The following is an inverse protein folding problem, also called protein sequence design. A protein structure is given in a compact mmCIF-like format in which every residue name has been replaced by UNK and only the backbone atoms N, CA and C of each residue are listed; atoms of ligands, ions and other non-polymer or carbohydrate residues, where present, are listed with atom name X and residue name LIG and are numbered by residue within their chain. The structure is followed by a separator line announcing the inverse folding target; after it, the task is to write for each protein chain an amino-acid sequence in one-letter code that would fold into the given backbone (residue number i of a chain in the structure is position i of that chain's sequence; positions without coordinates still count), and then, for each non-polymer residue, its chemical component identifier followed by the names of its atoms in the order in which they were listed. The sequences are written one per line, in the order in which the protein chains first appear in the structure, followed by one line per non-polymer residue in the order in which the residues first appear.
data_IF_830956881869
#
_entry.id   IF_830956881869
#
_cell.length_a   1.000
_cell.length_b   1.000
_cell.length_c   1.000
_cell.angle_alpha   90.00
_cell.angle_beta   90.00
_cell.angle_gamma   90.00
#
_symmetry.space_group_name_H-M   'P 1'
#
loop_
_entity.id
_entity.type
_entity.pdbx_description
1 polymer ?
#
# COMPACT_ATOMS: atom_id res chain seq x y z
N UNK A 1 25.83 21.18 -15.49
CA UNK A 1 25.43 20.81 -14.60
C UNK A 1 24.09 20.25 -14.51
N UNK A 2 23.53 19.31 -14.68
CA UNK A 2 22.10 19.47 -14.25
C UNK A 2 21.73 19.50 -12.54
N UNK A 3 20.52 20.38 -12.32
CA UNK A 3 19.90 20.20 -10.52
C UNK A 3 20.96 20.14 -9.64
N UNK A 4 22.58 20.75 -10.43
CA UNK A 4 23.12 21.07 -9.10
C UNK A 4 23.72 19.72 -8.17
N UNK A 5 23.63 18.54 -9.27
CA UNK A 5 23.67 17.26 -8.49
C UNK A 5 22.76 17.06 -7.54
N UNK A 6 21.49 17.86 -7.57
CA UNK A 6 20.19 17.48 -6.53
C UNK A 6 19.54 16.18 -7.42
N UNK A 7 18.17 15.93 -6.37
CA UNK A 7 17.59 15.10 -7.28
C UNK A 7 16.84 15.70 -8.30
N UNK A 8 17.46 14.99 -9.83
CA UNK A 8 17.13 16.10 -10.84
C UNK A 8 15.10 16.62 -11.44
N UNK A 9 14.81 15.07 -11.02
CA UNK A 9 13.02 14.94 -11.32
C UNK A 9 12.87 16.36 -10.48
N UNK A 10 13.16 16.78 -9.51
CA UNK A 10 12.49 17.57 -8.37
C UNK A 10 13.14 18.86 -9.17
N UNK A 11 14.32 19.15 -8.95
CA UNK A 11 14.92 20.40 -9.04
C UNK A 11 14.96 20.80 -10.54
N UNK A 12 14.16 19.72 -11.28
CA UNK A 12 14.07 20.18 -13.22
C UNK A 12 12.88 19.75 -14.05
N UNK A 13 12.05 19.32 -13.19
CA UNK A 13 10.90 18.26 -13.19
C UNK A 13 9.90 18.87 -12.36
N UNK A 14 8.56 18.44 -12.61
CA UNK A 14 8.03 18.54 -11.16
C UNK A 14 7.85 17.23 -10.27
N UNK A 15 8.43 16.56 -10.74
CA UNK A 15 8.48 15.32 -9.60
C UNK A 15 7.55 14.28 -10.09
N UNK A 16 7.46 13.50 -9.11
CA UNK A 16 6.52 11.84 -9.54
C UNK A 16 4.85 12.82 -9.85
N UNK A 17 4.21 11.96 -10.63
CA UNK A 17 2.84 12.51 -11.05
C UNK A 17 1.77 12.42 -9.96
N UNK A 18 0.91 12.72 -9.84
CA UNK A 18 0.06 12.90 -8.21
C UNK A 18 -0.99 11.52 -8.17
N UNK A 19 -0.77 10.95 -9.50
CA UNK A 19 -1.69 9.32 -9.61
C UNK A 19 -0.30 8.23 -9.07
N UNK A 20 0.88 8.73 -8.93
CA UNK A 20 1.74 7.77 -7.86
C UNK A 20 2.15 8.16 -6.17
N UNK A 21 1.96 9.48 -6.07
CA UNK A 21 2.39 10.27 -5.34
C UNK A 21 0.99 9.66 -4.06
N UNK A 22 -0.27 9.82 -4.64
CA UNK A 22 -1.48 9.62 -3.97
C UNK A 22 -1.32 8.32 -2.92
N UNK A 23 -0.36 7.08 -3.49
CA UNK A 23 -0.03 5.93 -2.86
C UNK A 23 0.58 6.18 -1.51
N UNK A 24 1.27 6.74 -2.07
CA UNK A 24 2.37 7.02 -1.48
C UNK A 24 1.90 7.93 -0.12
N UNK A 25 0.95 9.11 0.29
CA UNK A 25 0.54 9.76 0.98
C UNK A 25 -0.51 8.88 1.34
N UNK A 26 -1.18 8.11 1.05
CA UNK A 26 -2.01 7.26 1.74
C UNK A 26 -1.40 6.34 2.81
N UNK A 27 0.04 5.99 2.27
CA UNK A 27 0.50 4.81 3.21
C UNK A 27 0.77 5.70 4.48
N UNK A 28 1.43 6.81 4.33
CA UNK A 28 1.75 7.60 5.37
C UNK A 28 0.72 8.36 6.27
N UNK A 29 -1.08 8.47 5.88
CA UNK A 29 -1.83 8.43 6.68
C UNK A 29 -2.40 7.51 7.42
N UNK A 30 -2.36 6.29 6.69
CA UNK A 30 -2.61 4.94 7.48
C UNK A 30 -1.82 4.55 8.39
N UNK A 31 -0.01 4.89 8.36
CA UNK A 31 0.58 4.49 9.21
C UNK A 31 0.63 5.53 10.53
N UNK A 32 0.38 6.53 10.25
CA UNK A 32 -0.02 7.91 11.20
C UNK A 32 -1.59 7.21 11.89
N UNK A 33 -2.35 7.13 11.11
CA UNK A 33 -3.52 6.10 11.82
C UNK A 33 -3.31 5.45 13.07
N UNK A 34 -2.61 3.96 12.32
CA UNK A 34 -1.97 2.68 13.11
C UNK A 34 -1.17 3.16 13.96
N UNK A 35 -0.27 3.88 14.00
CA UNK A 35 0.57 4.22 15.06
C UNK A 35 -0.49 4.73 16.43
N UNK A 36 -1.41 5.69 15.79
CA UNK A 36 -2.15 6.24 17.17
C UNK A 36 -3.39 4.96 17.84
N UNK A 37 -3.80 4.45 16.37
CA UNK A 37 -4.84 3.28 17.39
C UNK A 37 -4.28 2.12 17.71
N UNK A 38 -2.64 1.61 17.75
CA UNK A 38 -1.67 0.82 18.27
C UNK A 38 -1.20 1.97 19.58
N UNK A 39 -1.20 2.49 20.23
CA UNK A 39 -0.59 3.28 20.98
C UNK A 39 -0.19 2.85 22.40
N UNK A 40 1.23 2.76 22.70
CA UNK A 40 1.29 1.29 23.61
C UNK A 40 1.93 0.19 23.47
N UNK A 41 1.03 -0.26 21.88
CA UNK A 41 1.04 -1.24 21.66
C UNK A 41 2.32 -2.15 20.88
N UNK A 42 3.43 -0.92 20.11
CA UNK A 42 4.42 -1.10 19.25
C UNK A 42 5.29 -0.29 19.89
N UNK A 43 6.48 -1.15 19.98
CA UNK A 43 7.93 -1.01 20.92
C UNK A 43 8.53 -0.60 19.82
N UNK A 44 9.57 0.72 20.36
CA UNK A 44 10.15 1.68 19.77
C UNK A 44 11.43 1.02 18.53
N UNK A 45 11.32 1.55 17.13
CA UNK A 45 12.12 0.16 16.27
C UNK A 45 11.34 1.03 14.77
N UNK A 46 12.08 0.12 14.07
CA UNK A 46 11.98 0.35 12.18
C UNK A 46 10.57 -0.74 12.35
N UNK A 47 9.78 -0.19 11.98
CA UNK A 47 8.55 -1.32 11.54
C UNK A 47 7.81 -1.00 9.82
N UNK A 48 8.08 -2.27 9.59
CA UNK A 48 7.24 -2.27 8.60
C UNK A 48 5.45 -1.78 8.75
N UNK A 49 4.59 -1.75 7.40
CA UNK A 49 3.28 -1.13 7.70
C UNK A 49 2.45 -2.89 7.22
N UNK A 50 1.91 -3.15 8.41
CA UNK A 50 1.13 -4.34 8.48
C UNK A 50 0.27 -4.37 7.09
N UNK A 51 0.46 -5.66 6.64
CA UNK A 51 0.11 -6.11 4.93
C UNK A 51 -1.28 -5.72 4.93
N UNK A 52 -2.47 -5.60 6.11
CA UNK A 52 -3.77 -5.49 5.73
C UNK A 52 -3.77 -4.01 5.34
N UNK A 53 -3.38 -3.07 6.13
CA UNK A 53 -3.24 -1.40 5.59
C UNK A 53 -2.71 -1.00 4.38
N UNK A 54 -1.28 -2.19 3.93
CA UNK A 54 -0.99 -1.85 2.85
C UNK A 54 -2.08 -2.54 1.65
N UNK A 55 -2.95 -3.75 2.10
CA UNK A 55 -4.08 -4.12 1.51
C UNK A 55 -5.43 -3.36 1.18
N UNK A 56 -5.60 -2.25 2.20
CA UNK A 56 -6.35 -1.27 2.21
C UNK A 56 -6.09 -0.41 1.13
N UNK A 57 -4.93 0.22 0.94
CA UNK A 57 -4.33 1.26 0.44
C UNK A 57 -4.73 0.86 -1.24
N UNK A 58 -4.30 -0.34 -1.49
CA UNK A 58 -4.40 -1.04 -2.79
C UNK A 58 -6.27 -0.56 -2.83
N UNK A 59 -6.87 -1.56 -2.13
CA UNK A 59 -8.22 -0.93 -2.13
C UNK A 59 -9.20 0.35 -2.77
N UNK A 60 -8.38 1.16 -2.00
CA UNK A 60 -8.70 2.41 -2.33
C UNK A 60 -8.51 3.00 -3.30
N UNK A 61 -7.37 2.72 -3.61
CA UNK A 61 -6.51 3.28 -5.40
C UNK A 61 -7.60 2.67 -6.01
N UNK A 62 -7.56 1.39 -6.49
CA UNK A 62 -8.97 0.77 -7.16
C UNK A 62 -10.52 0.98 -6.99
N UNK A 63 -10.59 1.60 -6.29
CA UNK A 63 -11.90 2.00 -5.91
C UNK A 63 -12.21 3.64 -6.32
N UNK A 64 -11.01 4.56 -6.39
CA UNK A 64 -10.81 5.47 -6.94
C UNK A 64 -10.94 5.63 -8.37
N UNK A 65 -10.02 4.56 -8.52
CA UNK A 65 -10.09 4.41 -10.34
C UNK A 65 -11.19 4.02 -11.11
N UNK A 66 -12.34 3.78 -10.06
CA UNK A 66 -13.48 2.71 -10.55
C UNK A 66 -13.26 1.29 -10.90
N UNK A 67 -11.94 0.83 -10.53
CA UNK A 67 -11.79 -0.90 -11.33
C UNK A 67 -12.16 -1.51 -10.39
N UNK A 68 -13.35 -2.62 -10.44
CA UNK A 68 -13.68 -3.23 -9.60
C UNK A 68 -12.55 -4.56 -9.23
N UNK A 69 -12.96 -5.40 -7.99
CA UNK A 69 -11.96 -6.92 -8.03
C UNK A 69 -12.58 -7.66 -7.72
N UNK A 70 -12.90 -9.02 -7.62
CA UNK A 70 -13.42 -10.12 -7.46
C UNK A 70 -13.06 -10.70 -5.91
N UNK A 71 -13.75 -11.40 -5.58
CA UNK A 71 -13.63 -11.77 -4.14
C UNK A 71 -13.74 -13.49 -4.67
N UNK A 72 -12.96 -14.14 -3.84
CA UNK A 72 -12.81 -15.56 -3.62
C UNK A 72 -13.70 -16.38 -3.65
N UNK A 73 -14.84 -17.13 -3.92
CA UNK A 73 -15.52 -17.83 -3.20
C UNK A 73 -15.05 -18.87 -2.07
N UNK A 74 -15.83 -18.97 -1.10
CA UNK A 74 -15.40 -20.06 -0.20
C UNK A 74 -14.69 -20.99 -0.35
N UNK A 75 -15.52 -21.84 -1.90
CA UNK A 75 -14.66 -23.08 -2.54
C UNK A 75 -13.34 -23.17 -3.32
N UNK A 76 -13.43 -21.62 -4.10
CA UNK A 76 -11.58 -21.12 -4.30
C UNK A 76 -11.12 -21.45 -3.36
N UNK A 77 -11.36 -20.36 -1.85
CA UNK A 77 -10.03 -20.29 -0.64
C UNK A 77 -10.05 -21.64 -0.42
N UNK A 78 -11.58 -22.74 -0.27
CA UNK A 78 -10.86 -23.73 0.51
C UNK A 78 -9.68 -24.94 -0.73
N UNK A 79 -10.34 -24.49 -2.37
CA UNK A 79 -9.02 -25.41 -3.31
C UNK A 79 -8.13 -24.76 -3.40
N UNK A 80 -7.90 -23.78 -3.21
CA UNK A 80 -6.21 -22.79 -2.86
C UNK A 80 -5.37 -23.54 -1.62
N UNK A 81 -6.16 -23.61 -0.24
CA UNK A 81 -5.53 -24.08 0.79
C UNK A 81 -5.28 -25.82 1.02
N UNK A 82 -6.42 -26.21 0.54
CA UNK A 82 -6.58 -27.96 0.31
C UNK A 82 -4.93 -28.48 -0.10
N UNK A 83 -4.69 -29.70 0.33
CA UNK A 83 -3.67 -30.66 -0.06
C UNK A 83 -4.71 -31.74 -0.70
N UNK A 84 -5.61 -31.90 -0.28
CA UNK A 84 -6.48 -32.94 -0.65
C UNK A 84 -7.06 -32.27 -2.40
N UNK A 85 -7.42 -31.34 -2.89
CA UNK A 85 -8.25 -30.90 -4.24
C UNK A 85 -6.49 -30.65 -5.10
N UNK A 86 -6.33 -31.32 -5.27
CA UNK A 86 -4.51 -31.24 -6.48
C UNK A 86 -3.63 -32.27 -6.03
N UNK A 87 -2.95 -33.14 -7.40
CA UNK A 87 -2.25 -33.69 -7.08
C UNK A 87 -0.87 -33.66 -6.25
#
# INVERSE_FOLDING_TARGET
VLGEGRLINLAAAEGHPSAVMDMSFANQALACEYLVKNKGSIEPGLHSIPEAVDKEIARLKLQAMGINIDTLTPEQIEYMNSWTSGT
#
